data_IF_010982945356
#
_entry.id   IF_010982945356
#
_cell.length_a   1.000
_cell.length_b   1.000
_cell.length_c   1.000
_cell.angle_alpha   90.00
_cell.angle_beta   90.00
_cell.angle_gamma   90.00
#
_symmetry.space_group_name_H-M   'P 1'
#
loop_
_entity.id
_entity.type
_entity.pdbx_description
1 polymer ?
#
# COMPACT_ATOMS: atom_id res chain seq x y z
N UNK A 1 -8.51 12.90 21.05
CA UNK A 1 -8.16 12.04 20.23
C UNK A 1 -6.80 11.34 20.71
N UNK A 2 -5.96 10.39 21.48
CA UNK A 2 -5.11 9.78 21.65
C UNK A 2 -4.25 8.91 20.27
N UNK A 3 -2.96 9.80 19.78
CA UNK A 3 -2.65 8.52 18.75
C UNK A 3 -1.24 7.92 19.05
N UNK A 4 -1.45 6.98 18.34
CA UNK A 4 -0.57 5.82 18.54
C UNK A 4 -0.02 5.71 17.17
N UNK A 5 1.63 5.30 17.32
CA UNK A 5 2.26 4.81 15.50
C UNK A 5 3.02 4.33 16.26
N UNK A 6 2.35 2.27 15.32
CA UNK A 6 4.06 1.81 15.41
C UNK A 6 5.20 1.99 14.55
N UNK A 7 5.63 1.93 15.04
CA UNK A 7 7.57 2.11 14.38
C UNK A 7 8.46 0.80 14.19
N UNK A 8 9.11 0.86 13.15
CA UNK A 8 10.23 -0.28 13.45
C UNK A 8 11.41 0.28 14.21
N UNK A 9 11.59 -0.69 15.04
CA UNK A 9 12.71 -0.43 16.17
C UNK A 9 14.09 -0.17 15.09
N UNK A 10 15.09 0.65 15.46
CA UNK A 10 15.91 1.19 14.60
C UNK A 10 17.26 1.08 15.88
N UNK A 11 18.70 0.27 15.28
CA UNK A 11 19.82 0.30 16.38
C UNK A 11 20.13 2.07 17.27
N UNK A 12 19.70 2.89 16.52
CA UNK A 12 20.41 4.47 16.62
C UNK A 12 19.51 4.95 16.78
N UNK A 13 18.10 4.44 17.41
CA UNK A 13 16.74 5.27 17.95
C UNK A 13 16.30 6.47 17.23
N UNK A 14 16.67 6.30 16.15
CA UNK A 14 16.19 7.39 14.90
C UNK A 14 14.51 7.47 15.21
N UNK A 15 14.07 8.54 15.29
CA UNK A 15 12.84 8.72 15.37
C UNK A 15 12.67 8.90 13.90
N UNK A 16 10.90 9.29 13.77
CA UNK A 16 10.53 9.11 12.22
C UNK A 16 10.60 10.88 11.88
N UNK A 17 11.47 10.76 10.87
CA UNK A 17 12.46 12.28 10.50
C UNK A 17 10.48 13.06 9.70
N UNK A 18 9.48 12.70 9.13
CA UNK A 18 8.29 13.56 8.78
C UNK A 18 7.65 13.73 10.32
N UNK A 19 7.47 12.54 11.58
CA UNK A 19 6.30 14.05 12.47
C UNK A 19 7.13 15.18 13.22
N UNK A 20 8.52 14.94 12.78
CA UNK A 20 9.21 15.93 13.20
C UNK A 20 9.26 17.27 12.35
N UNK A 21 9.24 17.37 10.68
CA UNK A 21 9.14 18.51 9.73
C UNK A 21 7.66 18.51 9.77
N UNK A 22 7.08 17.74 10.09
CA UNK A 22 5.84 18.30 10.10
C UNK A 22 5.00 18.93 11.80
N UNK A 23 6.10 18.60 12.32
CA UNK A 23 5.87 19.55 14.10
C UNK A 23 4.98 18.68 14.73
N UNK A 24 4.52 17.51 14.66
CA UNK A 24 3.64 16.60 15.29
C UNK A 24 4.03 15.56 16.08
N UNK A 25 5.37 15.45 15.98
CA UNK A 25 5.99 14.44 16.74
C UNK A 25 5.52 14.25 18.74
N UNK A 26 4.97 15.24 18.77
CA UNK A 26 4.72 15.10 20.09
C UNK A 26 3.35 15.04 20.46
N UNK A 27 2.56 15.15 19.28
CA UNK A 27 1.06 14.37 19.34
C UNK A 27 0.78 13.29 19.12
N UNK A 28 1.87 12.22 18.74
CA UNK A 28 1.72 11.11 18.79
C UNK A 28 2.82 9.92 19.25
N UNK A 29 2.23 8.99 20.28
CA UNK A 29 2.98 8.26 21.34
C UNK A 29 3.48 7.20 19.93
N UNK A 30 4.79 6.75 20.35
CA UNK A 30 5.43 6.11 19.25
C UNK A 30 5.66 4.60 20.31
N UNK A 31 5.45 3.40 19.91
CA UNK A 31 5.49 2.25 20.01
C UNK A 31 6.43 1.56 19.15
N UNK A 32 7.04 1.10 19.58
CA UNK A 32 8.08 0.06 18.54
C UNK A 32 7.57 -1.08 18.63
N UNK A 33 8.15 -1.69 17.08
CA UNK A 33 7.26 -3.36 17.06
C UNK A 33 7.66 -3.61 15.71
N UNK A 34 7.26 -4.57 15.01
CA UNK A 34 7.73 -5.01 13.62
C UNK A 34 6.63 -5.85 13.27
N UNK A 35 5.98 -5.21 12.06
CA UNK A 35 4.29 -6.34 11.56
C UNK A 35 4.66 -7.77 11.14
N UNK A 36 6.04 -7.77 11.30
CA UNK A 36 6.48 -9.09 10.93
C UNK A 36 6.70 -9.86 12.16
N UNK A 37 6.75 -9.31 12.97
CA UNK A 37 7.00 -10.32 14.60
C UNK A 37 5.29 -9.92 15.38
N UNK A 38 4.88 -11.12 15.27
CA UNK A 38 3.39 -11.18 16.44
C UNK A 38 3.51 -11.14 17.63
N UNK A 39 5.06 -11.11 18.12
CA UNK A 39 4.80 -11.02 19.89
C UNK A 39 4.98 -8.91 19.86
N UNK A 40 5.85 -8.33 18.79
CA UNK A 40 5.96 -6.88 19.28
C UNK A 40 4.10 -6.31 18.80
N UNK A 41 3.37 -6.43 18.02
CA UNK A 41 1.97 -6.76 17.71
C UNK A 41 1.06 -6.92 19.26
N UNK A 42 1.14 -7.62 19.88
CA UNK A 42 0.34 -7.96 21.09
C UNK A 42 0.84 -6.98 22.06
N UNK A 43 2.57 -6.58 21.89
CA UNK A 43 2.65 -5.80 23.01
C UNK A 43 2.01 -4.45 22.75
N UNK A 44 2.10 -3.82 20.97
CA UNK A 44 1.65 -2.97 20.76
C UNK A 44 0.29 -1.95 21.29
N UNK A 45 -0.36 -3.42 20.96
CA UNK A 45 -1.76 -3.62 20.93
C UNK A 45 -2.03 -3.13 22.70
N UNK A 46 -1.84 -3.79 23.50
CA UNK A 46 -2.12 -4.14 24.82
C UNK A 46 -1.46 -2.45 25.33
N UNK A 47 -0.94 -1.97 24.66
CA UNK A 47 -0.12 -0.84 24.93
C UNK A 47 -1.17 0.50 24.22
N UNK A 48 -1.85 -0.01 23.28
CA UNK A 48 -2.08 1.47 22.58
C UNK A 48 -4.01 1.24 22.50
N UNK A 49 -4.40 -0.20 23.28
CA UNK A 49 -5.88 -0.19 22.99
C UNK A 49 -6.88 0.26 22.17
N UNK A 50 -6.52 0.17 20.77
CA UNK A 50 -7.34 0.86 19.90
C UNK A 50 -8.64 0.78 20.02
N UNK A 51 -9.33 2.18 19.37
CA UNK A 51 -10.38 1.97 18.87
C UNK A 51 -10.88 1.54 17.13
N UNK A 52 -9.28 2.54 16.77
CA UNK A 52 -9.25 2.19 14.83
C UNK A 52 -8.03 2.35 14.88
N UNK A 53 -7.40 1.07 13.96
CA UNK A 53 -6.31 0.84 13.69
C UNK A 53 -6.00 1.17 12.28
N UNK A 54 -5.13 1.80 11.42
CA UNK A 54 -5.20 2.35 10.56
C UNK A 54 -3.78 1.16 9.63
N UNK A 55 -3.70 0.66 9.14
CA UNK A 55 -2.63 -0.30 8.59
C UNK A 55 -2.20 -0.43 7.31
N UNK A 56 -1.13 0.97 7.34
CA UNK A 56 -0.47 1.41 6.12
C UNK A 56 1.05 0.97 6.24
N UNK A 57 1.83 0.42 7.39
CA UNK A 57 2.75 -0.73 7.02
C UNK A 57 2.51 -1.60 5.87
N UNK A 58 3.10 -1.36 5.18
CA UNK A 58 3.99 -2.20 4.06
C UNK A 58 5.51 -1.38 3.38
N UNK A 59 6.25 -2.32 2.34
CA UNK A 59 6.96 -2.14 1.33
C UNK A 59 5.82 -1.74 0.02
N UNK A 60 5.77 -0.36 -0.20
CA UNK A 60 4.91 0.34 -1.21
C UNK A 60 5.69 0.30 -2.78
N UNK A 61 6.92 0.17 -2.80
CA UNK A 61 7.39 0.67 -3.90
C UNK A 61 7.34 -0.32 -4.94
N UNK A 62 6.92 -0.57 -6.00
CA UNK A 62 6.54 -1.40 -6.91
C UNK A 62 7.65 -2.37 -7.73
N UNK A 63 8.73 -1.47 -8.02
CA UNK A 63 9.89 -1.63 -8.82
C UNK A 63 10.61 -2.85 -7.63
N UNK A 64 10.77 -2.31 -6.34
CA UNK A 64 11.53 -3.19 -5.31
C UNK A 64 10.62 -4.62 -5.22
N UNK A 65 9.71 -4.70 -5.36
CA UNK A 65 8.68 -5.89 -5.25
C UNK A 65 9.04 -6.58 -6.42
N UNK A 66 9.48 -6.88 -7.25
CA UNK A 66 10.24 -7.41 -8.85
C UNK A 66 11.44 -8.00 -8.34
N UNK A 67 12.37 -7.11 -7.65
CA UNK A 67 13.71 -7.44 -6.89
C UNK A 67 14.09 -8.42 -5.75
N UNK A 68 13.21 -7.86 -4.20
CA UNK A 68 12.59 -9.19 -3.74
C UNK A 68 11.47 -9.23 -3.22
N UNK A 69 10.92 -9.96 -3.93
CA UNK A 69 9.04 -10.62 -3.84
C UNK A 69 9.06 -11.20 -2.27
N UNK A 70 10.54 -11.86 -1.87
CA UNK A 70 10.02 -12.24 -0.45
C UNK A 70 9.82 -11.36 0.68
N UNK A 71 11.20 -10.33 0.72
CA UNK A 71 10.51 -9.17 1.64
C UNK A 71 9.65 -8.59 1.55
N UNK A 72 8.68 -8.36 0.28
CA UNK A 72 7.54 -7.42 -0.11
C UNK A 72 6.05 -8.69 0.62
N UNK A 73 6.16 -10.10 0.40
CA UNK A 73 5.26 -10.57 0.61
C UNK A 73 5.54 -11.05 2.42
N UNK A 74 6.33 -11.08 2.45
CA UNK A 74 6.66 -11.63 4.17
C UNK A 74 6.12 -10.31 5.08
N UNK A 75 6.52 -9.01 4.31
CA UNK A 75 5.82 -8.03 4.80
C UNK A 75 4.28 -7.10 5.32
N UNK A 76 4.29 -7.50 3.69
CA UNK A 76 2.69 -6.83 3.08
C UNK A 76 1.49 -8.09 4.00
N UNK A 77 1.85 -9.37 3.18
CA UNK A 77 1.28 -10.19 3.57
C UNK A 77 1.10 -10.97 4.87
N UNK A 78 2.21 -11.68 5.26
CA UNK A 78 2.16 -12.29 6.29
C UNK A 78 1.90 -11.61 7.44
N UNK A 79 2.74 -10.01 7.60
CA UNK A 79 2.17 -8.80 8.34
C UNK A 79 0.99 -8.19 8.44
N UNK A 80 0.06 -8.10 7.76
CA UNK A 80 -1.27 -7.84 7.79
C UNK A 80 -1.75 -9.14 8.22
N UNK A 81 -1.80 -10.64 7.79
CA UNK A 81 -2.07 -11.74 8.61
C UNK A 81 -1.75 -11.45 10.35
N UNK A 82 -0.45 -11.30 10.35
CA UNK A 82 -0.02 -10.83 11.70
C UNK A 82 -1.36 -10.26 12.66
N UNK A 83 -0.82 -8.73 11.86
CA UNK A 83 -1.89 -8.14 12.17
C UNK A 83 -3.31 -8.22 12.80
N UNK A 84 -3.66 -9.06 12.39
CA UNK A 84 -5.47 -9.41 12.28
C UNK A 84 -5.41 -10.61 13.09
N UNK A 85 -4.37 -11.50 13.62
CA UNK A 85 -4.25 -12.54 14.37
C UNK A 85 -4.03 -11.98 15.72
N UNK A 86 -2.87 -10.83 15.85
CA UNK A 86 -2.80 -10.27 16.62
C UNK A 86 -4.08 -9.80 17.89
N UNK A 87 -4.75 -8.78 16.53
CA UNK A 87 -6.59 -8.14 17.19
C UNK A 87 -7.58 -9.19 17.55
N UNK A 88 -7.42 -10.33 17.08
CA UNK A 88 -8.45 -11.38 17.04
C UNK A 88 -7.94 -12.28 18.44
N UNK A 89 -6.69 -12.83 18.78
CA UNK A 89 -6.25 -12.89 20.33
C UNK A 89 -6.19 -12.27 21.30
N UNK A 90 -6.28 -11.06 20.90
CA UNK A 90 -6.42 -9.98 22.16
C UNK A 90 -7.95 -9.80 22.15
N UNK A 91 -8.68 -10.28 21.57
CA UNK A 91 -10.02 -10.37 21.43
C UNK A 91 -10.57 -8.47 21.75
N UNK A 92 -9.98 -7.53 20.43
CA UNK A 92 -9.98 -6.15 20.49
C UNK A 92 -11.46 -5.77 19.62
N UNK A 93 -12.53 -5.28 20.09
CA UNK A 93 -13.01 -4.34 19.66
C UNK A 93 -13.01 -3.26 18.57
N UNK A 94 -11.88 -3.10 17.62
CA UNK A 94 -12.00 -1.98 16.95
C UNK A 94 -12.05 -2.25 15.58
N UNK A 95 -12.16 -1.34 14.93
CA UNK A 95 -12.21 -0.66 13.00
C UNK A 95 -10.81 -1.16 12.69
N UNK A 96 -10.85 -2.09 11.40
CA UNK A 96 -9.65 -2.02 10.56
C UNK A 96 -9.25 -1.41 9.46
N UNK A 97 -8.90 -0.16 9.15
CA UNK A 97 -8.88 -0.23 7.69
C UNK A 97 -6.89 -0.19 6.92
N UNK A 98 -7.79 -1.18 6.36
CA UNK A 98 -6.48 -1.31 5.32
C UNK A 98 -6.18 -0.82 3.90
N UNK A 99 -4.99 0.29 3.91
CA UNK A 99 -4.29 0.34 2.87
C UNK A 99 -4.43 -0.44 1.39
N UNK A 100 -5.52 -0.94 0.78
CA UNK A 100 -4.96 -1.46 -0.07
C UNK A 100 -4.52 -0.93 -1.64
N UNK A 101 -4.49 -1.03 -2.71
CA UNK A 101 -3.94 -0.23 -3.86
C UNK A 101 -5.08 -0.21 -4.66
N UNK A 102 -4.80 0.63 -6.00
CA UNK A 102 -5.66 0.33 -7.32
C UNK A 102 -4.62 -0.70 -8.26
N UNK A 103 -3.29 -0.90 -7.87
CA UNK A 103 -2.46 -2.04 -8.31
C UNK A 103 -3.36 -3.44 -8.42
N UNK A 104 -4.22 -3.68 -7.52
CA UNK A 104 -4.96 -4.93 -7.51
C UNK A 104 -5.86 -4.88 -8.45
N UNK A 105 -6.60 -3.98 -8.98
CA UNK A 105 -6.90 -4.12 -10.59
C UNK A 105 -5.98 -4.41 -11.47
N UNK A 106 -5.19 -4.05 -11.47
CA UNK A 106 -4.08 -4.05 -12.60
C UNK A 106 -3.87 -4.18 -13.52
N UNK A 107 -4.22 -5.43 -14.92
CA UNK A 107 -4.45 -5.41 -16.10
C UNK A 107 -5.92 -5.65 -16.67
N UNK A 108 -6.60 -4.25 -16.71
CA UNK A 108 -7.69 -3.83 -17.18
C UNK A 108 -7.73 -3.42 -18.54
N UNK A 109 -8.75 -3.89 -19.23
CA UNK A 109 -9.14 -4.23 -20.91
C UNK A 109 -9.92 -2.61 -21.31
N UNK A 110 -9.32 -2.10 -22.16
CA UNK A 110 -9.42 -0.88 -22.38
C UNK A 110 -10.38 -0.34 -23.98
N UNK A 111 -9.75 -1.03 -24.66
CA UNK A 111 -10.51 -1.27 -25.80
C UNK A 111 -10.38 -3.31 -26.51
N UNK A 112 -11.29 -3.15 -27.35
CA UNK A 112 -11.36 -4.46 -28.42
C UNK A 112 -9.96 -4.81 -28.76
N UNK A 113 -9.48 -3.83 -29.32
CA UNK A 113 -7.94 -3.67 -29.56
C UNK A 113 -6.73 -4.13 -29.13
N UNK A 114 -6.87 -3.81 -27.79
CA UNK A 114 -6.25 -3.98 -26.49
C UNK A 114 -6.65 -5.53 -25.79
N UNK A 115 -7.87 -5.74 -25.87
CA UNK A 115 -8.00 -7.62 -25.61
C UNK A 115 -7.68 -8.10 -26.11
N UNK A 116 -7.70 -8.34 -27.84
CA UNK A 116 -7.19 -8.86 -28.89
C UNK A 116 -5.71 -9.19 -28.63
N UNK A 117 -5.16 -7.96 -28.29
CA UNK A 117 -3.29 -7.67 -28.19
C UNK A 117 -3.45 -9.02 -26.68
N UNK A 118 -3.84 -9.18 -25.81
CA UNK A 118 -3.69 -9.45 -24.49
C UNK A 118 -3.92 -10.86 -24.75
N UNK A 119 -5.04 -10.94 -25.87
CA UNK A 119 -5.10 -12.67 -25.41
C UNK A 119 -4.02 -13.24 -26.51
N UNK A 120 -3.40 -12.10 -27.91
CA UNK A 120 -2.03 -12.60 -28.70
C UNK A 120 -1.10 -13.40 -27.29
N UNK A 121 -0.76 -12.50 -26.49
CA UNK A 121 0.41 -11.98 -25.52
C UNK A 121 0.27 -13.25 -24.80
N UNK A 122 -0.99 -13.57 -24.10
CA UNK A 122 -0.98 -14.21 -22.63
C UNK A 122 -2.18 -16.07 -22.86
N UNK A 123 -2.75 -15.97 -24.18
CA UNK A 123 -3.63 -16.72 -24.42
C UNK A 123 -5.00 -16.41 -23.93
N UNK A 124 -4.70 -16.46 -23.24
CA UNK A 124 -6.68 -15.73 -22.19
C UNK A 124 -5.73 -14.73 -20.85
N UNK A 125 -7.09 -14.32 -20.72
CA UNK A 125 -7.22 -12.95 -19.35
C UNK A 125 -8.33 -13.66 -18.67
N UNK A 126 -8.34 -13.98 -17.23
CA UNK A 126 -8.78 -14.62 -16.04
C UNK A 126 -8.73 -13.79 -15.17
N UNK A 127 -9.92 -13.28 -14.01
CA UNK A 127 -11.44 -13.50 -14.68
C UNK A 127 -11.45 -12.69 -16.57
N UNK A 128 -12.32 -13.61 -17.30
CA UNK A 128 -12.14 -12.61 -18.71
C UNK A 128 -13.39 -11.44 -18.19
N UNK A 129 -13.29 -10.22 -18.82
CA UNK A 129 -13.81 -9.37 -18.79
C UNK A 129 -15.24 -8.91 -19.05
N UNK A 130 -16.27 -8.76 -18.55
CA UNK A 130 -17.87 -8.34 -18.41
C UNK A 130 -18.33 -7.76 -19.45
N UNK A 131 -17.28 -6.57 -19.60
CA UNK A 131 -17.76 -5.49 -20.88
C UNK A 131 -16.11 -5.31 -21.19
N UNK A 132 -16.03 -4.59 -22.45
CA UNK A 132 -15.28 -3.53 -22.86
C UNK A 132 -15.47 -2.48 -23.40
N UNK A 133 -14.98 -1.11 -23.06
CA UNK A 133 -13.67 -0.92 -21.84
C UNK A 133 -14.60 -1.70 -20.38
N UNK A 134 -13.69 -2.00 -19.49
CA UNK A 134 -13.61 -1.96 -18.25
C UNK A 134 -13.24 -0.42 -17.12
N UNK A 135 -13.88 0.39 -18.09
CA UNK A 135 -13.67 1.84 -17.37
C UNK A 135 -15.08 2.31 -17.80
N UNK A 136 -15.09 3.01 -16.53
CA UNK A 136 -14.42 3.50 -15.35
C UNK A 136 -14.12 2.01 -14.27
N UNK A 137 -13.24 2.57 -13.65
CA UNK A 137 -12.78 1.21 -12.93
C UNK A 137 -13.81 1.56 -11.75
N UNK A 138 -14.03 0.69 -10.97
CA UNK A 138 -15.23 0.66 -9.67
C UNK A 138 -14.51 -0.55 -8.72
N UNK A 139 -15.20 -0.68 -7.74
CA UNK A 139 -14.68 -2.19 -6.57
C UNK A 139 -15.41 -3.33 -7.12
N UNK A 140 -16.11 -3.32 -8.26
CA UNK A 140 -16.63 -4.40 -8.89
C UNK A 140 -16.14 -5.13 -10.00
N UNK A 141 -14.58 -4.08 -10.79
CA UNK A 141 -14.19 -4.52 -11.26
C UNK A 141 -12.68 -6.09 -10.90
N UNK A 142 -12.63 -6.98 -12.07
CA UNK A 142 -12.17 -7.69 -11.82
C UNK A 142 -10.36 -7.20 -10.90
N UNK A 143 -9.58 -8.14 -10.15
CA UNK A 143 -8.37 -7.91 -10.16
C UNK A 143 -7.46 -9.24 -10.43
N UNK A 144 -6.94 -8.47 -10.92
CA UNK A 144 -6.02 -9.30 -11.89
C UNK A 144 -4.41 -8.19 -12.02
N UNK A 145 -4.04 -8.94 -10.64
CA UNK A 145 -2.54 -7.97 -10.43
C UNK A 145 -1.37 -8.31 -11.27
N UNK A 146 -0.31 -7.22 -11.38
CA UNK A 146 0.72 -7.80 -12.50
C UNK A 146 2.06 -7.36 -12.18
N UNK A 147 2.11 -7.46 -10.44
CA UNK A 147 3.38 -7.49 -9.72
C UNK A 147 3.55 -7.77 -8.40
N UNK A 148 4.38 -8.64 -8.00
CA UNK A 148 4.64 -9.69 -6.37
C UNK A 148 3.78 -7.76 -5.43
N UNK A 149 4.11 -6.93 -5.58
CA UNK A 149 2.76 -5.50 -4.79
C UNK A 149 1.66 -5.71 -4.82
N UNK A 150 1.33 -5.73 -6.16
CA UNK A 150 -0.28 -6.07 -6.36
C UNK A 150 -0.69 -7.03 -5.81
N UNK A 151 0.10 -8.54 -5.68
CA UNK A 151 -0.66 -9.87 -5.51
C UNK A 151 -0.71 -9.51 -4.22
N UNK A 152 0.63 -8.58 -3.46
CA UNK A 152 0.29 -8.67 -2.09
C UNK A 152 -0.65 -7.87 -1.63
N UNK A 153 -1.44 -6.92 -1.93
CA UNK A 153 -2.16 -6.29 -1.78
C UNK A 153 -3.42 -6.91 -2.16
N UNK A 154 -4.09 -7.61 -3.00
CA UNK A 154 -5.10 -8.66 -3.30
C UNK A 154 -4.75 -9.46 -2.06
N UNK A 155 -3.68 -10.26 -1.63
CA UNK A 155 -3.81 -11.07 -0.88
C UNK A 155 -4.10 -10.50 0.60
N UNK A 156 -3.79 -9.06 1.34
CA UNK A 156 -4.37 -8.26 2.46
C UNK A 156 -5.65 -7.80 2.47
N UNK A 157 -6.41 -7.96 1.17
CA UNK A 157 -7.78 -7.36 0.61
C UNK A 157 -8.54 -8.59 1.08
N UNK A 158 -8.00 -10.24 0.54
CA UNK A 158 -8.92 -11.35 0.82
C UNK A 158 -8.93 -11.77 2.26
N UNK A 159 -6.99 -11.19 2.77
CA UNK A 159 -7.70 -11.54 4.31
C UNK A 159 -8.47 -10.91 4.98
N UNK A 160 -9.12 -9.52 5.04
CA UNK A 160 -9.65 -8.65 5.58
C UNK A 160 -11.31 -9.17 5.40
N UNK A 161 -11.82 -9.34 4.44
CA UNK A 161 -12.52 -10.06 4.00
C UNK A 161 -12.95 -11.28 4.85
N UNK A 162 -11.94 -12.17 5.21
CA UNK A 162 -12.19 -13.41 5.09
C UNK A 162 -12.26 -13.33 7.20
N UNK A 163 -11.42 -12.51 7.72
CA UNK A 163 -11.54 -11.90 9.01
C UNK A 163 -12.49 -11.37 9.51
N UNK A 164 -13.33 -10.32 8.51
CA UNK A 164 -14.42 -10.56 8.45
C UNK A 164 -15.95 -11.45 8.96
N UNK A 165 -15.58 -12.45 7.79
CA UNK A 165 -16.50 -13.32 7.50
C UNK A 165 -16.15 -14.72 8.74
N UNK A 166 -15.13 -14.67 8.83
CA UNK A 166 -15.11 -15.76 10.16
C UNK A 166 -14.92 -15.93 11.25
N UNK A 167 -14.71 -14.55 11.57
CA UNK A 167 -14.40 -13.82 12.72
C UNK A 167 -15.03 -12.82 13.36
N UNK A 168 -15.69 -12.07 12.67
CA UNK A 168 -16.21 -10.84 12.80
C UNK A 168 -15.68 -9.62 13.30
N UNK A 169 -14.20 -9.33 13.01
CA UNK A 169 -13.46 -8.94 12.96
C UNK A 169 -14.36 -7.38 11.84
N UNK A 170 -13.98 -5.98 12.34
CA UNK A 170 -14.59 -4.49 11.75
C UNK A 170 -13.71 -4.47 10.67
N UNK A 171 -13.78 -5.10 9.65
CA UNK A 171 -12.56 -4.24 8.50
C UNK A 171 -12.98 -3.71 7.60
N UNK A 172 -12.08 -2.70 6.97
CA UNK A 172 -12.49 -2.01 5.78
C UNK A 172 -11.34 -1.93 5.21
N UNK A 173 -11.65 -1.89 3.72
CA UNK A 173 -10.29 -2.00 2.66
C UNK A 173 -10.92 -0.77 1.55
N UNK A 174 -9.80 0.09 1.74
CA UNK A 174 -9.56 1.16 0.52
C UNK A 174 -8.67 0.96 -0.37
N UNK A 175 -9.00 0.86 -1.58
CA UNK A 175 -8.37 0.53 -3.15
C UNK A 175 -7.47 1.96 -4.32
N UNK A 176 -7.36 2.43 -3.10
CA UNK A 176 -6.91 4.07 -3.55
C UNK A 176 -6.47 4.35 -4.88
N UNK A 177 -6.16 4.81 -5.71
CA UNK A 177 -5.74 5.09 -6.49
C UNK A 177 -4.20 6.18 -6.37
N UNK A 178 -3.34 6.96 -7.27
CA UNK A 178 -2.13 7.61 -7.07
C UNK A 178 -2.84 8.86 -6.06
N UNK A 179 -2.36 8.96 -4.73
CA UNK A 179 -2.79 9.86 -4.03
C UNK A 179 -0.98 10.62 -3.81
N UNK A 180 -0.97 11.69 -3.53
CA UNK A 180 0.31 12.32 -3.23
C UNK A 180 0.41 13.60 -2.08
N UNK A 181 1.63 14.03 -1.31
CA UNK A 181 1.86 14.40 -0.40
C UNK A 181 3.18 15.03 0.00
N UNK A 182 3.47 15.78 1.12
CA UNK A 182 4.37 16.64 1.37
C UNK A 182 5.44 15.65 2.31
N UNK A 183 6.40 15.22 1.76
CA UNK A 183 7.38 13.86 2.56
C UNK A 183 7.33 12.44 1.60
N UNK A 184 6.58 12.65 0.68
CA UNK A 184 6.72 11.53 -0.41
C UNK A 184 8.12 11.04 -0.80
N UNK A 185 8.31 9.79 -0.38
CA UNK A 185 10.11 9.51 -1.14
C UNK A 185 10.38 9.79 -2.33
N UNK A 186 11.71 10.09 -2.58
CA UNK A 186 12.06 10.23 -3.73
C UNK A 186 11.99 9.41 -4.75
N UNK A 187 11.99 8.50 -4.67
CA UNK A 187 11.75 7.16 -5.53
C UNK A 187 10.91 7.37 -6.51
N UNK A 188 9.82 8.07 -5.87
CA UNK A 188 8.39 8.19 -6.49
C UNK A 188 8.36 8.99 -7.46
N UNK A 189 7.43 9.11 -8.62
CA UNK A 189 7.48 9.51 -9.87
C UNK A 189 7.17 11.42 -9.46
N UNK A 190 6.22 11.52 -8.65
CA UNK A 190 6.13 13.40 -8.16
C UNK A 190 7.30 14.08 -7.67
N UNK A 191 7.62 12.99 -6.75
CA UNK A 191 8.99 13.40 -5.72
C UNK A 191 10.16 13.79 -6.49
N UNK A 192 10.29 12.66 -7.53
CA UNK A 192 11.27 12.90 -8.63
C UNK A 192 11.45 13.83 -9.60
N UNK A 193 10.41 14.39 -10.06
CA UNK A 193 9.97 15.33 -11.17
C UNK A 193 10.58 16.91 -10.48
N UNK A 194 9.83 17.01 -9.00
CA UNK A 194 9.88 18.30 -8.14
C UNK A 194 11.20 18.30 -7.76
N UNK A 195 12.08 17.36 -7.47
CA UNK A 195 13.12 17.61 -7.45
C UNK A 195 14.05 17.85 -8.58
N UNK A 196 14.08 17.16 -10.24
CA UNK A 196 14.78 17.56 -10.52
C UNK A 196 14.64 19.02 -11.00
N UNK A 197 12.94 19.31 -11.81
CA UNK A 197 12.56 20.90 -11.53
C UNK A 197 13.61 22.08 -10.45
N UNK A 198 13.51 21.71 -9.51
CA UNK A 198 14.19 22.11 -8.14
C UNK A 198 16.00 22.26 -9.40
N UNK A 199 16.10 21.39 -9.31
CA UNK A 199 17.97 21.12 -9.50
C UNK A 199 17.94 21.99 -10.75
N UNK A 200 16.81 21.96 -12.31
CA UNK A 200 17.33 22.32 -13.25
C UNK A 200 17.22 23.90 -13.28
N UNK A 201 16.63 24.26 -12.06
CA UNK A 201 16.13 25.97 -11.98
C UNK A 201 17.58 26.42 -11.59
N UNK A 202 18.10 25.87 -10.63
CA UNK A 202 19.34 26.19 -9.87
C UNK A 202 20.98 25.88 -10.49
N UNK A 203 20.61 25.47 -12.26
CA UNK A 203 21.43 24.88 -13.02
C UNK A 203 22.42 23.58 -13.11
N UNK A 204 21.73 22.82 -11.68
CA UNK A 204 22.52 21.66 -11.57
C UNK A 204 22.81 20.38 -11.96
N UNK A 205 21.34 20.44 -13.19
CA UNK A 205 21.28 19.81 -14.37
C UNK A 205 20.85 20.04 -15.79
N UNK A 206 20.97 19.98 -16.84
CA UNK A 206 20.52 20.08 -18.03
C UNK A 206 19.16 19.90 -18.64
N UNK A 207 18.67 19.24 -18.16
CA UNK A 207 17.28 18.55 -18.50
C UNK A 207 16.40 17.74 -17.46
N UNK A 208 14.85 17.65 -17.72
CA UNK A 208 14.35 16.46 -16.76
C UNK A 208 14.56 15.16 -17.30
N UNK A 209 14.84 14.17 -16.42
CA UNK A 209 14.83 12.75 -17.26
C UNK A 209 13.69 11.72 -16.62
N UNK A 210 12.77 11.74 -17.68
CA UNK A 210 11.30 11.16 -17.32
C UNK A 210 10.69 9.90 -18.04
N UNK A 211 10.19 9.53 -16.93
CA UNK A 211 9.68 7.94 -17.80
C UNK A 211 8.89 7.83 -18.98
N UNK A 212 7.82 6.92 -19.29
CA UNK A 212 6.38 7.04 -20.40
C UNK A 212 6.02 7.82 -19.65
N UNK A 213 5.65 9.21 -20.61
CA UNK A 213 4.60 10.12 -20.38
C UNK A 213 3.23 10.01 -21.06
N UNK A 214 3.02 8.91 -22.09
CA UNK A 214 2.16 8.84 -21.86
C UNK A 214 1.02 7.53 -21.03
N UNK A 215 1.23 7.25 -20.04
CA UNK A 215 0.94 6.94 -18.92
C UNK A 215 -0.38 7.75 -18.38
N UNK A 216 -1.56 7.00 -18.20
CA UNK A 216 -2.67 7.28 -17.66
C UNK A 216 -2.56 7.02 -16.11
N UNK A 217 -2.91 8.14 -15.58
CA UNK A 217 -3.20 7.58 -13.85
C UNK A 217 -3.74 8.34 -13.47
N UNK A 218 -4.71 8.06 -12.38
CA UNK A 218 -5.82 9.06 -11.81
C UNK A 218 -4.87 9.49 -10.44
N UNK A 219 -4.60 10.68 -9.97
CA UNK A 219 -4.19 11.37 -9.16
C UNK A 219 -5.10 12.34 -8.22
N UNK A 220 -4.88 11.91 -6.60
CA UNK A 220 -5.47 13.08 -5.88
C UNK A 220 -3.96 13.43 -5.02
#
# INVERSE_FOLDING_TARGET
>A
VYKRQLIRRRAIGFKPKRLFEMRIADDVKLIEGDITDLTSLLFALDKSEPDVVFHLAAQSFVPRSFIDPLETFRVNSLGTQNLLEAIRLKDIDCRIVFAGSSEEYGLQIISEEHYRRVLKNYGAIYPEPKSIPELPISEENPLRPMSPYAVSKVHGDFLMRLYYNAYGLKTIVSRAFNHEGAGRGHQFVTSTIVRQCVKLKYGEIGGLIIGNVNAFRDWS
#
